data_IF_567946516386
#
_entry.id   IF_567946516386
#
_cell.length_a   1.000
_cell.length_b   1.000
_cell.length_c   1.000
_cell.angle_alpha   90.00
_cell.angle_beta   90.00
_cell.angle_gamma   90.00
#
_symmetry.space_group_name_H-M   'P 1'
#
loop_
_entity.id
_entity.type
_entity.pdbx_description
1 polymer ?
#
# COMPACT_ATOMS: atom_id res chain seq x y z
N UNK A 1 -32.73 -21.71 6.98
CA UNK A 1 -31.99 -20.79 5.78
C UNK A 1 -30.99 -20.52 6.50
N UNK A 2 -30.00 -21.28 5.85
CA UNK A 2 -27.96 -21.08 6.23
C UNK A 2 -27.74 -19.44 5.66
N UNK A 3 -27.46 -18.82 7.09
CA UNK A 3 -27.08 -17.58 7.05
C UNK A 3 -25.37 -17.94 6.79
N UNK A 4 -25.11 -17.28 5.58
CA UNK A 4 -23.72 -17.16 4.70
C UNK A 4 -23.00 -16.70 5.74
N UNK A 5 -21.91 -17.14 6.77
CA UNK A 5 -21.40 -16.78 7.66
C UNK A 5 -19.67 -15.88 7.49
N UNK A 6 -19.38 -15.00 8.17
CA UNK A 6 -18.28 -14.34 7.91
C UNK A 6 -17.14 -15.35 7.78
N UNK A 7 -16.92 -16.32 7.92
CA UNK A 7 -15.72 -17.21 8.25
C UNK A 7 -15.57 -17.83 6.85
N UNK A 8 -16.84 -18.06 6.53
CA UNK A 8 -17.17 -18.76 5.20
C UNK A 8 -16.92 -17.72 3.57
N UNK A 9 -17.01 -16.59 3.89
CA UNK A 9 -16.54 -15.58 2.50
C UNK A 9 -15.45 -15.48 3.09
N UNK A 10 -14.30 -14.84 4.18
CA UNK A 10 -13.36 -15.21 4.20
C UNK A 10 -12.51 -16.12 3.67
N UNK A 11 -12.76 -17.50 4.12
CA UNK A 11 -12.33 -18.32 3.79
C UNK A 11 -12.36 -18.83 1.42
N UNK A 12 -13.21 -18.22 1.41
CA UNK A 12 -13.77 -18.10 -0.06
C UNK A 12 -12.32 -17.16 -0.45
N UNK A 13 -12.52 -16.18 -0.16
CA UNK A 13 -11.76 -14.91 -0.25
C UNK A 13 -10.46 -15.05 -0.64
N UNK A 14 -9.87 -16.15 0.43
CA UNK A 14 -8.26 -16.19 0.66
C UNK A 14 -7.63 -16.94 -0.96
N UNK A 15 -8.68 -17.48 -1.49
CA UNK A 15 -8.51 -17.92 -3.05
C UNK A 15 -8.40 -16.81 -3.89
N UNK A 16 -8.32 -15.93 -3.63
CA UNK A 16 -7.92 -14.74 -4.40
C UNK A 16 -7.06 -14.16 -4.10
N UNK A 17 -5.87 -14.00 -5.24
CA UNK A 17 -4.63 -13.81 -5.19
C UNK A 17 -4.37 -12.63 -5.84
N UNK A 18 -3.56 -11.56 -5.36
CA UNK A 18 -3.22 -10.38 -5.31
C UNK A 18 -2.18 -10.59 -6.72
N UNK A 19 -2.29 -10.02 -7.86
CA UNK A 19 -1.75 -10.30 -9.14
C UNK A 19 -0.22 -9.74 -9.26
N UNK A 20 0.03 -8.42 -8.42
CA UNK A 20 1.58 -7.89 -7.94
C UNK A 20 2.36 -9.00 -7.37
N UNK A 21 1.76 -9.72 -6.14
CA UNK A 21 1.90 -9.78 -4.51
C UNK A 21 2.25 -11.28 -4.96
N UNK A 22 1.48 -12.06 -5.62
CA UNK A 22 1.58 -13.05 -5.74
C UNK A 22 0.76 -14.05 -4.37
N UNK A 23 0.48 -13.33 -3.38
CA UNK A 23 -0.54 -13.74 -2.53
C UNK A 23 -1.59 -13.49 -1.99
N UNK A 24 -2.40 -14.20 -1.40
CA UNK A 24 -3.85 -13.94 -1.14
C UNK A 24 -4.22 -12.38 -0.53
N UNK A 25 -5.36 -12.30 -1.00
CA UNK A 25 -5.77 -10.74 -0.37
C UNK A 25 -6.49 -10.56 0.99
N UNK A 26 -6.68 -11.69 1.72
CA UNK A 26 -6.70 -12.04 2.89
C UNK A 26 -5.56 -11.75 4.02
N UNK A 27 -4.49 -12.45 3.99
CA UNK A 27 -3.74 -12.36 4.20
C UNK A 27 -2.40 -11.16 4.32
N UNK A 28 -2.63 -10.57 3.11
CA UNK A 28 -2.06 -9.27 2.67
C UNK A 28 -2.60 -8.18 3.71
N UNK A 29 -3.73 -8.68 4.47
CA UNK A 29 -5.06 -7.68 5.38
C UNK A 29 -5.57 -6.54 3.92
N UNK A 30 -5.99 -6.99 3.28
CA UNK A 30 -6.29 -5.46 2.01
C UNK A 30 -8.11 -5.34 1.95
N UNK A 31 -8.67 -7.22 2.50
CA UNK A 31 -10.18 -7.37 2.73
C UNK A 31 -10.40 -6.40 3.88
N UNK A 32 -11.14 -5.28 3.82
CA UNK A 32 -11.53 -4.73 5.35
C UNK A 32 -13.42 -4.14 4.74
N UNK A 33 -13.76 -4.07 6.25
CA UNK A 33 -15.10 -4.06 6.52
C UNK A 33 -16.18 -4.39 5.84
N UNK A 34 -15.74 -6.20 6.18
CA UNK A 34 -16.27 -7.17 5.81
C UNK A 34 -17.76 -7.55 6.65
N UNK A 35 -19.10 -7.08 6.05
CA UNK A 35 -20.50 -7.36 5.92
C UNK A 35 -21.11 -8.10 5.78
N UNK A 36 -22.15 -8.89 6.36
CA UNK A 36 -23.22 -10.01 5.87
C UNK A 36 -24.37 -10.07 6.38
N UNK A 37 -25.04 -9.21 5.76
CA UNK A 37 -26.49 -9.19 5.74
C UNK A 37 -27.55 -9.81 5.31
N UNK A 38 -28.24 -10.68 5.25
CA UNK A 38 -29.32 -11.34 4.78
C UNK A 38 -29.19 -12.04 3.08
N UNK A 39 -27.23 -12.19 2.98
CA UNK A 39 -26.83 -13.10 2.17
C UNK A 39 -26.80 -12.39 1.23
N UNK A 40 -26.49 -10.62 1.78
CA UNK A 40 -26.02 -9.71 0.54
C UNK A 40 -24.45 -9.22 1.61
N UNK A 41 -22.93 -9.48 0.81
CA UNK A 41 -22.05 -9.21 1.28
C UNK A 41 -21.60 -7.75 1.04
N UNK A 42 -20.95 -7.26 1.76
CA UNK A 42 -19.94 -6.26 1.34
C UNK A 42 -18.84 -6.06 1.94
N UNK A 43 -17.54 -5.36 0.97
CA UNK A 43 -16.28 -5.04 1.64
C UNK A 43 -15.30 -4.56 0.81
N UNK A 44 -14.66 -3.47 1.38
CA UNK A 44 -13.92 -2.87 0.76
C UNK A 44 -12.28 -3.87 0.76
N UNK A 45 -11.60 -3.40 -0.59
CA UNK A 45 -10.89 -4.26 -0.79
C UNK A 45 -9.86 -2.60 -0.63
N UNK A 46 -8.57 -2.72 0.25
CA UNK A 46 -7.50 -2.00 0.18
C UNK A 46 -6.25 -2.26 -1.04
N UNK A 47 -6.11 -1.57 -2.14
CA UNK A 47 -5.30 -1.70 -3.52
C UNK A 47 -3.95 -0.98 -2.50
N UNK A 48 -2.48 -1.43 -2.52
CA UNK A 48 -1.41 -1.29 -2.30
C UNK A 48 -1.01 0.29 -3.51
N UNK A 49 -1.86 0.20 -4.15
CA UNK A 49 -1.38 1.51 -5.07
C UNK A 49 -2.67 2.27 -5.42
N UNK A 50 -3.22 3.41 -5.59
CA UNK A 50 -4.48 3.87 -6.15
C UNK A 50 -4.48 3.89 -7.78
N UNK A 51 -3.40 4.00 -8.51
CA UNK A 51 -3.59 3.79 -10.00
C UNK A 51 -3.71 2.13 -10.33
N UNK A 52 -3.88 1.37 -9.64
CA UNK A 52 -3.71 -0.26 -10.47
C UNK A 52 -4.36 -0.55 -10.85
N UNK A 53 -4.47 -0.85 -12.02
CA UNK A 53 -5.52 -0.84 -13.42
C UNK A 53 -5.98 -2.43 -13.14
N UNK A 54 -5.93 -3.35 -12.05
CA UNK A 54 -6.16 -4.65 -11.18
C UNK A 54 -7.37 -4.62 -10.72
N UNK A 55 -7.90 -3.77 -10.49
CA UNK A 55 -9.58 -3.47 -9.60
C UNK A 55 -10.45 -4.43 -10.50
N UNK A 56 -10.47 -4.39 -11.83
CA UNK A 56 -11.62 -5.04 -12.70
C UNK A 56 -11.47 -6.94 -12.03
N UNK A 57 -9.98 -6.85 -12.66
CA UNK A 57 -9.43 -8.49 -12.45
C UNK A 57 -9.75 -8.73 -10.80
N UNK A 58 -9.25 -8.12 -9.41
CA UNK A 58 -9.83 -8.61 -8.24
C UNK A 58 -11.38 -8.59 -8.59
N UNK A 59 -11.87 -7.86 -8.22
CA UNK A 59 -13.39 -7.66 -8.85
C UNK A 59 -14.18 -9.16 -9.23
N UNK A 60 -13.80 -9.39 -10.68
CA UNK A 60 -13.71 -10.56 -11.12
C UNK A 60 -13.15 -11.90 -10.21
N UNK A 61 -12.45 -12.03 -10.07
CA UNK A 61 -11.57 -13.20 -9.36
C UNK A 61 -12.60 -13.13 -7.68
N UNK A 62 -12.68 -12.19 -7.22
CA UNK A 62 -13.97 -12.19 -5.84
C UNK A 62 -15.03 -12.64 -6.47
N UNK A 63 -15.66 -12.18 -7.66
CA UNK A 63 -17.24 -12.74 -8.26
C UNK A 63 -17.05 -14.36 -8.56
N UNK A 64 -16.12 -14.47 -8.55
CA UNK A 64 -16.16 -15.93 -8.99
C UNK A 64 -15.77 -16.81 -8.23
N UNK A 65 -14.82 -16.47 -7.00
CA UNK A 65 -14.86 -17.09 -5.62
C UNK A 65 -16.12 -17.23 -4.76
N UNK A 66 -16.60 -16.63 -4.69
CA UNK A 66 -18.21 -15.82 -4.01
C UNK A 66 -19.13 -16.94 -4.65
N UNK A 67 -19.17 -16.63 -6.03
CA UNK A 67 -20.03 -17.52 -6.67
C UNK A 67 -20.83 -18.79 -6.35
N UNK A 68 -20.07 -19.69 -5.96
CA UNK A 68 -19.61 -21.05 -5.70
C UNK A 68 -20.64 -21.13 -3.78
N UNK A 69 -21.14 -20.52 -3.17
CA UNK A 69 -21.15 -20.21 -2.41
C UNK A 69 -22.79 -20.13 -1.95
N UNK A 70 -23.64 -20.87 -1.83
CA UNK A 70 -25.26 -20.62 -2.11
C UNK A 70 -25.50 -19.89 -0.84
N UNK A 71 -26.78 -18.86 -1.00
CA UNK A 71 -27.48 -18.17 0.08
C UNK A 71 -26.74 -16.63 -0.20
N UNK A 72 -25.88 -16.39 -1.13
CA UNK A 72 -25.51 -15.03 -1.67
C UNK A 72 -26.30 -14.52 -2.61
N UNK A 73 -26.96 -13.29 -2.47
CA UNK A 73 -28.28 -12.62 -2.97
C UNK A 73 -27.65 -11.24 -3.86
N UNK A 74 -25.97 -10.61 -3.31
CA UNK A 74 -25.88 -9.44 -3.88
C UNK A 74 -24.08 -9.51 -3.30
N UNK A 75 -23.36 -9.04 -4.26
CA UNK A 75 -21.71 -8.52 -3.64
C UNK A 75 -21.87 -7.34 -3.98
N UNK A 76 -21.11 -6.88 -3.16
CA UNK A 76 -20.76 -5.03 -3.35
C UNK A 76 -19.41 -4.74 -2.52
N UNK A 77 -18.63 -4.46 -3.97
CA UNK A 77 -17.28 -4.11 -3.55
C UNK A 77 -16.44 -2.90 -3.83
N UNK A 78 -15.98 -2.15 -2.62
CA UNK A 78 -15.35 -0.91 -2.53
C UNK A 78 -13.98 -1.09 -2.81
N UNK A 79 -13.67 -0.32 -3.86
CA UNK A 79 -11.52 -0.18 -3.30
C UNK A 79 -11.37 1.08 -3.07
N UNK A 80 -10.38 0.81 -1.76
CA UNK A 80 -9.42 2.07 -1.38
C UNK A 80 -7.94 1.93 -1.75
N UNK A 81 -7.59 3.13 -1.90
CA UNK A 81 -6.30 2.75 -1.71
C UNK A 81 -5.43 3.27 -0.41
N UNK A 82 -4.66 2.41 0.38
CA UNK A 82 -4.11 2.66 1.55
C UNK A 82 -2.17 2.41 1.29
N UNK A 83 -1.66 3.50 1.21
CA UNK A 83 -0.16 3.38 0.99
C UNK A 83 0.35 3.30 2.80
N UNK A 84 0.71 2.03 2.48
CA UNK A 84 1.32 1.61 4.06
C UNK A 84 2.66 2.57 4.12
N UNK A 85 2.68 3.39 4.98
CA UNK A 85 3.92 3.99 4.94
C UNK A 85 5.45 3.02 5.14
N UNK A 86 6.28 3.42 4.76
CA UNK A 86 7.30 1.93 4.78
C UNK A 86 7.99 2.62 6.71
N UNK A 87 7.50 1.50 6.98
CA UNK A 87 8.00 1.51 8.63
C UNK A 87 9.55 1.81 8.40
N UNK A 88 10.14 2.99 8.83
CA UNK A 88 11.14 3.31 8.58
C UNK A 88 11.76 2.42 9.70
N UNK A 89 13.32 1.53 9.52
CA UNK A 89 13.83 -0.18 9.92
C UNK A 89 13.52 0.59 11.66
N UNK A 90 13.46 -0.69 11.93
CA UNK A 90 13.68 -1.36 13.56
C UNK A 90 14.21 -0.72 14.07
N UNK A 91 14.31 0.28 15.29
CA UNK A 91 15.28 1.06 16.10
C UNK A 91 15.72 2.29 15.69
N UNK A 92 15.10 3.51 14.45
CA UNK A 92 15.10 4.65 14.76
C UNK A 92 14.33 5.22 15.39
N UNK A 93 14.98 5.92 16.13
CA UNK A 93 14.24 6.78 16.98
C UNK A 93 13.48 7.59 16.22
N UNK A 94 12.07 8.34 16.62
CA UNK A 94 11.42 8.82 15.32
C UNK A 94 11.62 10.22 15.21
N UNK A 95 13.35 10.56 14.59
CA UNK A 95 13.55 11.67 14.79
C UNK A 95 13.38 13.25 13.86
N UNK A 96 11.86 13.12 13.19
CA UNK A 96 11.33 13.64 12.21
C UNK A 96 9.82 12.95 11.93
N UNK A 97 8.94 12.71 13.37
CA UNK A 97 7.35 12.57 13.62
C UNK A 97 6.43 12.93 12.67
N UNK A 98 6.52 14.13 12.24
CA UNK A 98 5.82 14.79 11.19
C UNK A 98 6.02 14.15 9.62
N UNK A 99 7.31 13.70 9.21
CA UNK A 99 7.78 13.51 8.10
C UNK A 99 7.44 12.05 7.76
N UNK A 100 6.49 11.52 6.68
CA UNK A 100 6.23 10.29 6.46
C UNK A 100 6.93 9.33 5.52
N UNK A 101 7.69 10.51 4.53
CA UNK A 101 8.94 9.51 4.14
C UNK A 101 10.45 10.16 4.10
N UNK A 102 11.63 9.71 4.27
CA UNK A 102 12.71 9.90 4.34
C UNK A 102 13.62 9.72 2.43
N UNK A 103 13.93 9.92 1.48
CA UNK A 103 14.39 10.07 0.35
C UNK A 103 15.97 10.52 0.66
N UNK A 104 16.96 9.45 0.64
CA UNK A 104 18.45 9.87 0.36
C UNK A 104 18.84 9.74 -0.52
N UNK A 105 19.53 11.07 -1.19
CA UNK A 105 20.14 11.17 -2.05
C UNK A 105 21.84 11.58 -1.66
N UNK A 106 22.41 10.53 -2.24
CA UNK A 106 24.05 10.39 -1.84
C UNK A 106 24.69 10.36 -2.97
N UNK A 107 25.76 10.90 -2.70
CA UNK A 107 26.82 10.90 -4.28
C UNK A 107 28.12 10.67 -3.58
N UNK A 108 29.41 9.88 -3.95
CA UNK A 108 30.62 9.46 -3.55
C UNK A 108 31.46 10.50 -4.13
N UNK A 109 31.57 11.76 -4.73
CA UNK A 109 32.15 12.10 -5.67
C UNK A 109 31.82 13.87 -6.15
N UNK A 110 32.48 14.61 -5.95
CA UNK A 110 32.22 15.82 -6.51
C UNK A 110 31.72 16.20 -7.62
N UNK A 111 30.83 17.16 -8.18
CA UNK A 111 29.90 17.56 -9.56
C UNK A 111 29.55 16.58 -10.20
N UNK A 112 29.02 15.40 -9.57
CA UNK A 112 27.98 14.23 -9.90
C UNK A 112 26.61 14.40 -10.29
N UNK A 113 26.54 16.09 -9.49
CA UNK A 113 25.16 16.38 -10.11
C UNK A 113 24.38 15.95 -8.28
N UNK A 114 24.44 15.69 -7.64
CA UNK A 114 23.79 15.42 -6.20
C UNK A 114 22.83 16.40 -5.85
N UNK A 115 23.18 17.48 -5.93
CA UNK A 115 22.44 18.96 -5.69
C UNK A 115 21.13 18.69 -6.59
N UNK A 116 21.58 18.74 -7.73
CA UNK A 116 20.71 19.07 -9.05
C UNK A 116 19.50 18.24 -9.22
N UNK A 117 19.90 16.67 -8.67
CA UNK A 117 18.97 15.40 -8.87
C UNK A 117 17.88 15.87 -7.31
N UNK A 118 18.53 16.18 -6.14
CA UNK A 118 17.92 16.72 -5.15
C UNK A 118 17.02 17.43 -5.37
N UNK A 119 17.16 18.56 -5.88
CA UNK A 119 16.72 20.04 -6.16
C UNK A 119 15.05 19.59 -7.08
N UNK A 120 15.91 19.18 -7.67
CA UNK A 120 14.47 18.38 -9.27
C UNK A 120 13.44 17.67 -8.28
N UNK A 121 13.99 16.52 -7.78
CA UNK A 121 13.31 15.75 -7.11
C UNK A 121 12.60 16.54 -6.16
N UNK A 122 12.39 17.26 -5.16
CA UNK A 122 11.88 17.86 -4.41
C UNK A 122 11.10 18.76 -4.88
N UNK A 123 11.17 19.42 -5.85
CA UNK A 123 10.45 20.20 -7.08
C UNK A 123 9.09 19.40 -7.40
N UNK A 124 9.67 18.17 -8.38
CA UNK A 124 9.17 17.65 -9.11
C UNK A 124 7.75 16.92 -7.90
N UNK A 125 8.19 16.74 -6.59
CA UNK A 125 7.35 16.18 -5.57
C UNK A 125 6.28 16.61 -4.99
N UNK A 126 6.77 18.18 -4.68
CA UNK A 126 5.98 19.28 -4.44
C UNK A 126 4.86 19.93 -5.78
N UNK A 127 5.12 19.33 -6.71
CA UNK A 127 4.08 19.87 -8.08
C UNK A 127 3.35 18.42 -8.22
N UNK A 128 4.09 17.53 -7.59
CA UNK A 128 2.70 16.29 -7.25
C UNK A 128 1.91 16.57 -6.15
N UNK A 129 2.09 17.15 -5.48
CA UNK A 129 0.89 18.15 -4.45
C UNK A 129 1.16 17.31 -2.97
N UNK A 130 2.69 17.15 -2.65
CA UNK A 130 3.50 16.44 -1.63
C UNK A 130 4.16 17.44 -0.96
N UNK A 131 3.61 17.29 0.49
CA UNK A 131 4.65 17.99 1.70
C UNK A 131 5.98 17.94 1.76
N UNK A 132 6.86 18.78 0.69
CA UNK A 132 8.05 18.34 0.72
C UNK A 132 9.21 19.56 0.99
N UNK A 133 9.98 19.03 1.73
CA UNK A 133 11.42 19.51 2.63
C UNK A 133 12.49 19.16 1.88
N UNK A 134 13.60 20.47 1.44
CA UNK A 134 15.13 19.73 1.23
C UNK A 134 15.58 19.37 2.19
N UNK A 135 17.05 19.29 2.72
CA UNK A 135 17.94 19.59 3.70
C UNK A 135 18.95 18.91 2.54
N UNK A 136 20.08 19.95 2.63
CA UNK A 136 21.74 19.57 2.73
C UNK A 136 22.34 19.14 3.66
N UNK A 137 22.49 18.13 3.47
CA UNK A 137 23.54 17.17 4.28
C UNK A 137 24.89 17.24 4.19
N UNK A 138 25.96 17.55 4.27
CA UNK A 138 27.55 16.90 3.96
C UNK A 138 27.73 16.55 5.04
N UNK A 139 27.93 14.77 4.83
CA UNK A 139 28.50 13.85 5.70
C UNK A 139 30.11 13.84 5.25
N UNK A 140 30.79 15.01 5.85
CA UNK A 140 32.76 14.50 5.87
C UNK A 140 33.02 13.45 6.69
N UNK A 141 33.91 12.42 6.35
CA UNK A 141 34.27 11.13 6.86
C UNK A 141 34.94 11.78 8.03
N UNK A 142 35.18 10.76 8.98
CA UNK A 142 36.38 11.49 10.18
C UNK A 142 37.26 12.32 9.90
N UNK A 143 37.65 13.44 10.12
CA UNK A 143 39.00 14.07 9.73
C UNK A 143 40.07 13.34 10.40
N UNK A 144 39.92 12.97 11.79
CA UNK A 144 41.22 11.97 12.53
C UNK A 144 40.41 10.57 12.16
N UNK A 145 40.66 9.33 11.43
CA UNK A 145 41.10 7.76 11.89
C UNK A 145 41.44 8.14 13.08
N UNK A 146 41.02 7.47 14.26
CA UNK A 146 41.65 7.05 15.49
C UNK A 146 41.61 5.52 15.04
#
# INVERSE_FOLDING_TARGET
METVSKETVLAALRRVQDPEIHRDIVSLGMVKNLDVTGGKISFTVELTTPACPLREQIQDDCNRALAGIEGITGLEISFGAQVRGSKTGAGQTDLLPSVKNVVLVAAGKGGVGKSTVAANLAVALKMHGAVTGLLDADIYGPSIPI
#
